data_IF_269858642900
#
_entry.id   IF_269858642900
#
_cell.length_a   1.000
_cell.length_b   1.000
_cell.length_c   1.000
_cell.angle_alpha   90.00
_cell.angle_beta   90.00
_cell.angle_gamma   90.00
#
_symmetry.space_group_name_H-M   'P 1'
#
loop_
_entity.id
_entity.type
_entity.pdbx_description
1 polymer ?
#
# COMPACT_ATOMS: atom_id res chain seq x y z
N UNK A 1 -18.38 -3.56 16.80
CA UNK A 1 -17.28 -4.29 17.31
C UNK A 1 -16.26 -4.71 18.59
N UNK A 2 -16.09 -5.91 18.47
CA UNK A 2 -15.11 -6.39 20.08
C UNK A 2 -13.61 -5.99 19.90
N UNK A 3 -12.88 -5.34 20.74
CA UNK A 3 -11.87 -4.87 20.95
C UNK A 3 -10.77 -6.12 20.39
N UNK A 4 -10.86 -7.18 20.42
CA UNK A 4 -10.28 -8.81 19.90
C UNK A 4 -10.51 -8.08 18.19
N UNK A 5 -11.55 -7.85 17.53
CA UNK A 5 -11.83 -7.89 16.35
C UNK A 5 -10.87 -6.89 15.31
N UNK A 6 -10.63 -5.62 16.32
CA UNK A 6 -10.04 -4.42 16.23
C UNK A 6 -8.26 -5.07 16.04
N UNK A 7 -8.22 -4.98 17.43
CA UNK A 7 -6.84 -5.67 17.03
C UNK A 7 -6.42 -6.82 16.40
N UNK A 8 -7.10 -7.65 15.69
CA UNK A 8 -6.87 -8.74 14.32
C UNK A 8 -6.51 -8.04 13.37
N UNK A 9 -7.81 -6.95 13.06
CA UNK A 9 -7.95 -5.75 12.04
C UNK A 9 -6.72 -4.86 11.72
N UNK A 10 -5.89 -4.53 12.51
CA UNK A 10 -4.96 -4.11 12.83
C UNK A 10 -3.44 -4.67 12.43
N UNK A 11 -3.30 -5.82 12.90
CA UNK A 11 -2.13 -7.21 12.48
C UNK A 11 -2.51 -7.60 11.40
N UNK A 12 -3.54 -7.50 10.43
CA UNK A 12 -3.84 -8.00 9.29
C UNK A 12 -3.23 -7.06 8.36
N UNK A 13 -3.28 -5.60 8.53
CA UNK A 13 -3.52 -4.50 7.90
C UNK A 13 -1.82 -4.11 8.21
N UNK A 14 -0.95 -4.37 8.99
CA UNK A 14 0.31 -4.34 9.33
C UNK A 14 1.35 -4.81 8.12
N UNK A 15 0.64 -6.59 8.20
CA UNK A 15 1.60 -7.77 7.22
C UNK A 15 0.98 -7.15 6.07
N UNK A 16 -0.01 -6.82 5.86
CA UNK A 16 0.06 -6.31 4.44
C UNK A 16 0.46 -5.03 4.24
N UNK A 17 0.41 -4.27 4.82
CA UNK A 17 1.24 -3.02 4.27
C UNK A 17 3.10 -3.34 4.12
N UNK A 18 3.53 -3.86 4.91
CA UNK A 18 5.22 -4.60 5.00
C UNK A 18 5.01 -5.75 4.32
N UNK A 19 3.95 -6.13 3.77
CA UNK A 19 4.25 -7.00 2.35
C UNK A 19 4.02 -6.40 1.07
N UNK A 20 3.11 -5.55 1.35
CA UNK A 20 3.40 -4.84 -0.19
C UNK A 20 4.76 -3.78 -0.33
N UNK A 21 5.10 -3.25 0.69
CA UNK A 21 6.22 -2.61 0.78
C UNK A 21 7.60 -3.70 0.11
N UNK A 22 7.92 -4.46 0.97
CA UNK A 22 8.50 -5.55 0.56
C UNK A 22 8.16 -6.03 -0.99
N UNK A 23 7.32 -6.26 -1.40
CA UNK A 23 7.17 -6.35 -3.00
C UNK A 23 7.50 -5.18 -3.84
N UNK A 24 7.40 -4.12 -3.48
CA UNK A 24 7.89 -3.18 -4.23
C UNK A 24 9.41 -3.32 -4.22
N UNK A 25 9.82 -3.04 -3.05
CA UNK A 25 11.95 -2.84 -2.98
C UNK A 25 12.38 -4.39 -3.67
N UNK A 26 11.22 -5.74 -3.45
CA UNK A 26 12.21 -6.53 -4.42
C UNK A 26 11.65 -6.82 -6.05
N UNK A 27 11.31 -5.75 -6.18
CA UNK A 27 10.36 -5.58 -8.04
C UNK A 27 9.67 -6.85 -8.10
N UNK A 28 9.16 -7.07 -7.18
CA UNK A 28 7.89 -8.31 -7.63
C UNK A 28 6.76 -7.75 -7.64
N UNK A 29 6.71 -6.88 -8.22
CA UNK A 29 5.11 -5.98 -8.64
C UNK A 29 4.97 -5.49 -9.88
N UNK A 30 4.32 -5.75 -10.64
CA UNK A 30 4.58 -5.14 -12.17
C UNK A 30 3.01 -3.91 -11.75
N UNK A 31 3.42 -3.09 -12.31
CA UNK A 31 2.42 -1.83 -12.87
C UNK A 31 2.14 -1.48 -14.11
N UNK A 32 0.76 -1.67 -14.18
CA UNK A 32 -0.08 -1.29 -15.65
C UNK A 32 -0.23 -0.07 -15.44
N UNK A 33 -0.25 0.97 -16.01
CA UNK A 33 -0.07 1.55 -16.37
C UNK A 33 -1.21 2.23 -17.53
N UNK A 34 -1.57 1.23 -18.54
CA UNK A 34 -2.54 1.22 -18.79
C UNK A 34 -3.96 0.89 -19.20
N UNK A 35 -4.21 0.69 -17.14
CA UNK A 35 -5.28 0.64 -16.39
C UNK A 35 -5.21 1.71 -16.05
N UNK A 36 -6.03 2.97 -16.89
CA UNK A 36 -6.08 4.22 -16.91
C UNK A 36 -6.95 4.71 -15.15
N UNK A 37 -6.42 4.75 -14.28
CA UNK A 37 -6.77 5.89 -13.64
C UNK A 37 -7.03 7.41 -13.67
N UNK A 38 -7.69 7.87 -14.61
CA UNK A 38 -7.51 9.12 -15.01
C UNK A 38 -8.70 10.28 -14.06
N UNK A 39 -8.27 10.62 -13.12
CA UNK A 39 -8.96 11.38 -11.97
C UNK A 39 -9.19 12.82 -13.03
N UNK A 40 -8.21 13.15 -13.97
CA UNK A 40 -8.15 14.08 -14.85
C UNK A 40 -6.90 13.97 -15.98
N UNK A 41 -7.00 14.85 -16.88
CA UNK A 41 -5.88 14.82 -18.17
C UNK A 41 -4.63 15.53 -18.27
N UNK A 42 -4.29 15.48 -16.81
CA UNK A 42 -2.74 15.42 -16.50
C UNK A 42 -2.11 14.21 -16.44
N UNK A 43 -1.57 13.23 -16.98
CA UNK A 43 -1.67 11.98 -17.25
C UNK A 43 -0.72 11.66 -16.34
N UNK A 44 -0.94 10.02 -15.62
CA UNK A 44 -1.02 9.46 -14.57
C UNK A 44 -0.83 9.88 -13.16
N UNK A 45 -1.64 10.64 -12.36
CA UNK A 45 -1.69 11.43 -11.21
C UNK A 45 -0.72 10.73 -10.39
N UNK A 46 0.20 11.59 -9.34
CA UNK A 46 1.62 11.36 -8.83
C UNK A 46 1.11 10.96 -7.73
N UNK A 47 0.39 9.91 -7.29
CA UNK A 47 -0.01 8.89 -6.96
C UNK A 47 1.42 8.08 -6.53
N UNK A 48 2.46 7.81 -7.30
CA UNK A 48 3.55 6.90 -7.05
C UNK A 48 4.43 7.64 -6.34
N UNK A 49 4.68 8.80 -6.94
CA UNK A 49 5.35 9.43 -5.45
C UNK A 49 4.57 10.03 -4.44
N UNK A 50 3.72 10.29 -4.25
CA UNK A 50 2.85 10.20 -3.51
C UNK A 50 3.11 9.26 -2.30
N UNK A 51 2.64 8.19 -2.56
CA UNK A 51 2.95 6.69 -2.31
C UNK A 51 4.52 6.21 -1.71
N UNK A 52 5.07 6.72 -2.39
CA UNK A 52 7.15 6.79 -2.44
C UNK A 52 6.88 7.56 -1.05
N UNK A 53 6.51 8.80 -0.85
CA UNK A 53 6.79 10.12 -0.03
C UNK A 53 5.78 8.90 1.45
N UNK A 54 4.57 8.57 1.30
CA UNK A 54 3.91 7.81 2.42
C UNK A 54 5.12 6.67 3.07
N UNK A 55 5.51 6.14 1.88
CA UNK A 55 6.83 4.45 1.92
C UNK A 55 7.86 5.05 2.66
N UNK A 56 8.39 5.70 1.98
CA UNK A 56 9.46 6.80 2.88
C UNK A 56 8.76 7.07 4.38
N UNK A 57 7.90 8.25 4.72
CA UNK A 57 7.82 8.14 6.23
C UNK A 57 7.45 6.83 6.59
N UNK A 58 6.79 6.22 6.68
CA UNK A 58 6.64 4.24 7.05
C UNK A 58 7.48 4.45 7.35
N UNK A 59 8.66 4.16 6.80
CA UNK A 59 10.23 3.58 7.11
C UNK A 59 10.84 3.89 8.14
N UNK A 60 10.71 5.57 8.29
CA UNK A 60 11.05 6.42 9.36
C UNK A 60 10.69 6.21 10.74
N UNK A 61 9.38 6.40 10.79
CA UNK A 61 8.46 6.03 11.95
C UNK A 61 9.02 5.09 13.11
N UNK A 62 8.77 5.29 14.42
CA UNK A 62 8.86 4.23 15.30
C UNK A 62 7.99 3.29 15.25
N UNK A 63 7.87 2.29 15.27
CA UNK A 63 6.85 0.67 15.01
C UNK A 63 6.24 0.75 16.27
N UNK A 64 5.67 1.40 17.31
CA UNK A 64 5.45 1.42 18.68
C UNK A 64 3.95 1.61 18.69
N UNK A 65 3.41 0.82 19.94
CA UNK A 65 2.04 0.87 20.10
C UNK A 65 1.76 2.10 20.33
N UNK A 66 2.11 3.10 20.37
CA UNK A 66 1.56 4.35 21.23
C UNK A 66 1.65 5.67 20.16
N UNK A 67 2.84 5.34 18.99
CA UNK A 67 3.12 6.06 17.99
C UNK A 67 1.31 6.54 16.96
N UNK A 68 0.40 7.08 17.39
CA UNK A 68 -0.79 7.53 16.25
C UNK A 68 -0.38 7.86 14.77
N UNK A 69 1.48 8.44 14.53
CA UNK A 69 1.28 8.99 13.31
C UNK A 69 2.10 8.16 12.22
N UNK A 70 2.08 6.59 13.18
CA UNK A 70 2.98 4.99 12.40
C UNK A 70 1.34 4.70 12.12
N UNK A 71 0.31 4.60 13.33
CA UNK A 71 -0.77 3.93 12.90
C UNK A 71 -1.51 4.87 11.32
N UNK A 72 -1.50 5.95 11.27
CA UNK A 72 -2.32 6.87 10.37
C UNK A 72 -1.36 6.39 8.75
N UNK A 73 -0.20 7.00 8.66
CA UNK A 73 0.28 6.15 7.57
C UNK A 73 0.28 5.05 7.20
N UNK A 74 -0.01 3.80 7.71
CA UNK A 74 0.02 2.12 7.74
C UNK A 74 -1.52 2.66 6.86
N UNK A 75 -2.46 3.34 7.68
CA UNK A 75 -3.82 3.24 6.89
C UNK A 75 -3.71 3.96 5.41
N UNK A 76 -3.08 4.82 5.22
CA UNK A 76 -3.06 5.57 4.16
C UNK A 76 -2.03 4.27 3.16
N UNK A 77 -1.24 3.85 3.36
CA UNK A 77 -0.69 3.64 2.66
C UNK A 77 -1.42 1.97 2.00
N UNK A 78 -2.34 1.02 3.14
CA UNK A 78 -3.31 0.27 2.74
C UNK A 78 -4.42 0.69 2.36
N UNK A 79 -4.60 2.08 2.25
CA UNK A 79 -6.17 2.16 1.53
C UNK A 79 -5.45 2.72 -0.51
N UNK A 80 -4.12 3.18 -0.67
CA UNK A 80 -3.57 3.60 -1.46
C UNK A 80 -3.52 1.72 -2.22
N UNK A 81 -2.74 0.83 -1.52
CA UNK A 81 -2.55 -0.50 -1.78
C UNK A 81 -4.25 -1.46 -2.74
N UNK A 82 -5.16 -0.67 -1.42
CA UNK A 82 -6.57 -1.55 -1.92
C UNK A 82 -7.17 -0.56 -3.42
N UNK A 83 -6.87 1.04 -3.43
CA UNK A 83 -6.87 1.26 -4.70
C UNK A 83 -6.53 0.75 -6.31
N UNK A 84 -5.09 0.87 -5.48
CA UNK A 84 -4.45 0.16 -6.75
C UNK A 84 -4.65 -1.74 -7.25
N UNK A 85 -4.84 -2.53 -6.58
CA UNK A 85 -5.45 -2.89 -6.42
C UNK A 85 -6.16 -3.57 -7.44
N UNK A 86 -7.77 -2.83 -6.49
CA UNK A 86 -9.11 -3.13 -7.03
C UNK A 86 -9.08 -2.44 -8.60
N UNK A 87 -8.23 -1.11 -8.65
CA UNK A 87 -8.50 -0.82 -10.48
C UNK A 87 -7.68 -1.48 -11.74
N UNK A 88 -6.81 -2.69 -10.92
CA UNK A 88 -5.94 -3.30 -11.37
C UNK A 88 -4.75 -2.79 -12.02
N UNK A 89 -4.61 -1.61 -11.27
CA UNK A 89 -3.15 -1.30 -11.61
C UNK A 89 -1.59 -2.19 -11.67
N UNK A 90 -1.72 -3.14 -10.22
CA UNK A 90 -0.96 -3.61 -9.60
C UNK A 90 -1.14 -5.41 -9.94
N UNK A 91 -0.58 -6.18 -9.72
CA UNK A 91 0.04 -7.57 -10.02
C UNK A 91 0.95 -7.93 -9.70
N UNK A 92 1.51 -9.05 -9.18
CA UNK A 92 2.30 -10.07 -8.58
C UNK A 92 2.57 -10.55 -9.78
N UNK A 93 4.46 -10.05 -10.54
CA UNK A 93 4.91 -10.54 -11.18
C UNK A 93 5.14 -12.26 -11.18
N UNK A 94 4.75 -13.05 -9.74
CA UNK A 94 4.84 -14.64 -9.77
C UNK A 94 3.66 -14.95 -9.57
N UNK A 95 2.51 -14.82 -10.56
CA UNK A 95 1.71 -15.62 -11.33
C UNK A 95 1.23 -16.41 -12.34
N UNK A 96 2.95 -16.41 -12.81
CA UNK A 96 2.78 -17.52 -13.83
C UNK A 96 3.66 -18.34 -13.35
N UNK A 97 2.90 -19.51 -12.58
CA UNK A 97 3.74 -20.71 -12.95
C UNK A 97 2.92 -21.39 -13.90
N UNK A 98 3.55 -22.09 -14.57
CA UNK A 98 2.58 -22.78 -15.81
C UNK A 98 1.81 -23.76 -15.23
#
# INVERSE_FOLDING_TARGET
MSASSKFKYGIIREKTVDGFINNIMEDNIYFDYSTSYKVDDKGVYNFINELEIKIIKYLKEDKNAENTEYYKIQDEIFSDYLKLKIYGIIYRKHSISQ
#
